data_IF_975218334472
#
_entry.id   IF_975218334472
#
_cell.length_a   1.000
_cell.length_b   1.000
_cell.length_c   1.000
_cell.angle_alpha   90.00
_cell.angle_beta   90.00
_cell.angle_gamma   90.00
#
_symmetry.space_group_name_H-M   'P 1'
#
loop_
_entity.id
_entity.type
_entity.pdbx_description
1 polymer ?
#
# COMPACT_ATOMS: atom_id res chain seq x y z
N UNK A 1 -19.15 -9.24 -57.80
CA UNK A 1 -20.23 -9.89 -56.13
C UNK A 1 -19.38 -9.73 -55.09
N UNK A 2 -18.48 -9.17 -54.68
CA UNK A 2 -17.61 -9.51 -53.94
C UNK A 2 -17.21 -8.42 -52.67
N UNK A 3 -17.00 -6.95 -52.87
CA UNK A 3 -16.75 -5.73 -51.84
C UNK A 3 -17.94 -5.46 -51.20
N UNK A 4 -19.89 -5.67 -51.65
CA UNK A 4 -20.60 -5.25 -50.68
C UNK A 4 -20.76 -6.34 -49.80
N UNK A 5 -20.22 -7.84 -50.17
CA UNK A 5 -20.50 -8.82 -49.12
C UNK A 5 -18.95 -8.65 -48.23
N UNK A 6 -18.43 -8.35 -48.16
CA UNK A 6 -16.67 -7.73 -47.32
C UNK A 6 -17.48 -6.64 -46.16
N UNK A 7 -17.91 -5.62 -47.13
CA UNK A 7 -18.54 -4.54 -46.54
C UNK A 7 -19.27 -4.99 -45.33
N UNK A 8 -20.11 -6.02 -45.17
CA UNK A 8 -21.25 -6.31 -44.36
C UNK A 8 -21.07 -7.17 -43.49
N UNK A 9 -19.94 -8.19 -43.89
CA UNK A 9 -19.21 -8.98 -43.02
C UNK A 9 -18.72 -8.12 -41.90
N UNK A 10 -17.59 -7.22 -42.48
CA UNK A 10 -16.82 -6.01 -41.37
C UNK A 10 -17.59 -5.64 -40.78
N UNK A 11 -18.82 -5.52 -41.04
CA UNK A 11 -19.81 -4.34 -40.42
C UNK A 11 -20.23 -5.57 -39.08
N UNK A 12 -20.72 -6.34 -39.63
CA UNK A 12 -20.77 -7.59 -38.54
C UNK A 12 -20.09 -7.78 -37.51
N UNK A 13 -18.55 -8.21 -37.68
CA UNK A 13 -17.71 -8.72 -37.12
C UNK A 13 -17.72 -7.31 -36.20
N UNK A 14 -17.57 -6.14 -36.68
CA UNK A 14 -16.87 -4.84 -35.90
C UNK A 14 -18.39 -5.02 -34.42
N UNK A 15 -19.60 -4.99 -34.82
CA UNK A 15 -20.78 -4.62 -33.79
C UNK A 15 -20.47 -6.13 -33.22
N UNK A 16 -20.40 -7.13 -33.61
CA UNK A 16 -19.81 -7.91 -32.64
C UNK A 16 -18.88 -8.24 -31.54
N UNK A 17 -17.57 -7.39 -32.00
CA UNK A 17 -16.36 -7.00 -31.12
C UNK A 17 -16.49 -5.99 -30.29
N UNK A 18 -18.07 -4.99 -31.06
CA UNK A 18 -18.22 -3.73 -29.82
C UNK A 18 -18.62 -4.19 -28.72
N UNK A 19 -19.80 -5.14 -29.16
CA UNK A 19 -20.82 -5.89 -27.87
C UNK A 19 -20.35 -6.50 -26.83
N UNK A 20 -19.27 -7.46 -27.11
CA UNK A 20 -18.36 -8.28 -26.97
C UNK A 20 -17.74 -7.46 -25.91
N UNK A 21 -17.01 -6.40 -26.58
CA UNK A 21 -16.09 -5.45 -25.72
C UNK A 21 -16.82 -4.76 -24.43
N UNK A 22 -17.95 -4.06 -25.18
CA UNK A 22 -19.00 -3.29 -23.74
C UNK A 22 -19.29 -4.46 -22.73
N UNK A 23 -19.39 -5.01 -22.94
CA UNK A 23 -20.28 -6.62 -22.36
C UNK A 23 -18.98 -7.27 -21.09
N UNK A 24 -17.23 -6.68 -21.71
CA UNK A 24 -16.54 -7.53 -20.38
C UNK A 24 -16.15 -6.18 -19.85
N UNK A 25 -16.23 -5.02 -20.75
CA UNK A 25 -15.39 -4.15 -19.68
C UNK A 25 -16.68 -3.66 -18.85
N UNK A 26 -18.34 -3.63 -18.78
CA UNK A 26 -19.21 -3.32 -18.11
C UNK A 26 -18.96 -4.50 -17.14
N UNK A 27 -18.95 -5.81 -17.23
CA UNK A 27 -19.07 -6.50 -16.21
C UNK A 27 -17.42 -6.55 -15.42
N UNK A 28 -16.49 -6.62 -15.98
CA UNK A 28 -15.22 -5.97 -15.25
C UNK A 28 -15.44 -5.12 -14.44
N UNK A 29 -15.93 -4.28 -15.01
CA UNK A 29 -16.23 -2.55 -14.00
C UNK A 29 -17.09 -3.19 -12.53
N UNK A 30 -17.98 -3.93 -13.18
CA UNK A 30 -19.05 -4.07 -11.97
C UNK A 30 -18.41 -4.93 -10.70
N UNK A 31 -18.03 -5.84 -11.58
CA UNK A 31 -17.01 -6.98 -10.36
C UNK A 31 -16.41 -5.92 -9.33
N UNK A 32 -14.99 -5.20 -10.03
CA UNK A 32 -14.34 -4.36 -9.40
C UNK A 32 -15.29 -3.23 -8.27
N UNK A 33 -16.04 -2.69 -8.60
CA UNK A 33 -17.09 -1.88 -7.81
C UNK A 33 -16.85 -2.65 -6.75
N UNK A 34 -18.09 -3.71 -7.15
CA UNK A 34 -18.84 -4.73 -6.22
C UNK A 34 -17.27 -5.30 -4.87
N UNK A 35 -16.59 -5.66 -5.71
CA UNK A 35 -14.89 -6.43 -4.49
C UNK A 35 -14.04 -4.97 -3.71
N UNK A 36 -13.76 -3.93 -4.53
CA UNK A 36 -13.30 -2.77 -3.96
C UNK A 36 -13.52 -2.37 -2.32
N UNK A 37 -14.61 -2.78 -2.13
CA UNK A 37 -15.08 -2.17 -0.92
C UNK A 37 -14.35 -3.50 0.50
N UNK A 38 -14.24 -4.36 -0.45
CA UNK A 38 -13.95 -5.75 0.86
C UNK A 38 -12.40 -5.77 1.14
N UNK A 39 -11.80 -5.00 -0.56
CA UNK A 39 -9.89 -5.39 -0.73
C UNK A 39 -9.95 -4.15 0.07
N UNK A 40 -10.53 -3.03 0.10
CA UNK A 40 -9.89 -1.30 0.83
C UNK A 40 -10.14 -1.96 2.42
N UNK A 41 -10.92 -2.35 2.89
CA UNK A 41 -10.83 -3.29 4.71
C UNK A 41 -10.10 -4.05 4.93
N UNK A 42 -9.78 -4.95 3.90
CA UNK A 42 -8.89 -5.90 4.29
C UNK A 42 -7.17 -5.61 4.46
N UNK A 43 -7.36 -4.15 3.85
CA UNK A 43 -6.32 -4.18 3.46
C UNK A 43 -5.85 -3.07 4.63
N UNK A 44 -6.76 -2.44 5.33
CA UNK A 44 -6.73 -1.14 6.30
C UNK A 44 -6.70 -2.14 7.26
N UNK A 45 -7.44 -3.20 7.57
CA UNK A 45 -7.36 -3.82 8.88
C UNK A 45 -5.64 -4.57 8.73
N UNK A 46 -5.26 -5.21 7.55
CA UNK A 46 -3.77 -5.63 7.75
C UNK A 46 -2.83 -4.60 8.09
N UNK A 47 -3.01 -3.57 7.87
CA UNK A 47 -1.82 -2.21 7.93
C UNK A 47 -2.50 -1.86 9.60
N UNK A 48 -3.42 -2.00 9.94
CA UNK A 48 -3.29 -1.78 11.50
C UNK A 48 -2.60 -2.72 12.40
N UNK A 49 -2.81 -4.00 11.47
CA UNK A 49 -2.39 -5.23 12.15
C UNK A 49 -0.72 -5.08 12.84
N UNK A 50 -0.08 -4.26 11.17
CA UNK A 50 1.07 -3.97 11.35
C UNK A 50 1.55 -2.96 12.02
N UNK A 51 0.74 -1.57 12.10
CA UNK A 51 1.02 -0.70 13.17
C UNK A 51 1.21 -1.72 14.38
N UNK A 52 -0.20 -2.13 14.74
CA UNK A 52 -0.26 -3.11 15.95
C UNK A 52 1.35 -3.39 16.77
N UNK A 53 1.91 -4.17 15.61
CA UNK A 53 3.10 -4.65 16.03
C UNK A 53 4.79 -3.81 16.22
N UNK A 54 4.34 -2.90 15.75
CA UNK A 54 5.20 -1.50 16.05
C UNK A 54 4.93 -0.47 17.62
N UNK A 55 3.16 -0.66 17.33
CA UNK A 55 2.85 0.37 18.38
C UNK A 55 1.55 0.08 19.15
N UNK A 56 1.63 -0.17 20.50
CA UNK A 56 0.62 -1.31 21.34
C UNK A 56 -0.58 0.03 21.26
N UNK A 57 -1.56 -0.83 21.20
CA UNK A 57 -3.01 0.23 20.66
C UNK A 57 -3.53 0.90 22.28
N UNK A 58 -2.52 0.77 23.30
CA UNK A 58 -2.78 1.39 24.95
C UNK A 58 -2.52 2.95 24.37
N UNK A 59 -1.08 3.31 23.71
CA UNK A 59 -0.54 4.77 23.21
C UNK A 59 -1.41 5.20 22.81
N UNK A 60 -2.39 5.62 21.84
CA UNK A 60 -3.45 6.37 21.04
C UNK A 60 -4.71 6.39 21.05
N UNK A 61 -5.68 6.82 20.80
CA UNK A 61 -7.43 7.01 21.21
C UNK A 61 -7.77 7.26 19.51
N UNK A 62 -7.02 8.38 18.70
CA UNK A 62 -7.42 8.22 17.76
C UNK A 62 -7.27 7.49 16.33
N UNK A 63 -7.95 7.98 15.16
CA UNK A 63 -8.41 7.54 13.85
C UNK A 63 -6.99 7.30 13.27
N UNK A 64 -5.78 6.67 13.42
CA UNK A 64 -4.29 6.43 13.41
C UNK A 64 -4.32 6.74 11.79
N UNK A 65 -5.09 5.55 10.96
CA UNK A 65 -4.48 5.91 9.88
C UNK A 65 -5.71 6.75 8.83
N UNK A 66 -6.20 7.53 9.55
CA UNK A 66 -6.54 9.26 9.54
C UNK A 66 -6.06 9.84 9.57
N UNK A 67 -5.17 9.93 9.97
CA UNK A 67 -4.30 11.33 11.04
C UNK A 67 -3.04 11.06 10.65
N UNK A 68 -3.06 11.27 9.27
CA UNK A 68 -1.45 10.95 8.76
C UNK A 68 -0.71 12.51 7.86
N UNK A 69 0.54 12.81 7.72
CA UNK A 69 0.88 13.70 7.05
C UNK A 69 2.04 13.05 5.88
N UNK A 70 1.92 13.40 4.74
CA UNK A 70 2.92 12.99 3.73
C UNK A 70 3.92 13.76 3.83
N UNK A 71 5.59 13.32 3.66
CA UNK A 71 6.70 13.92 3.60
C UNK A 71 7.16 13.51 2.54
N UNK A 72 7.90 14.91 1.68
CA UNK A 72 8.95 13.84 0.74
C UNK A 72 9.96 13.65 1.34
N UNK A 73 10.17 12.55 0.01
CA UNK A 73 12.10 11.72 0.89
C UNK A 73 12.91 12.71 0.95
N UNK A 74 13.52 12.61 2.11
CA UNK A 74 14.53 13.32 2.73
C UNK A 74 15.94 12.53 3.11
N UNK A 75 17.09 13.01 2.41
CA UNK A 75 17.99 12.11 2.36
C UNK A 75 18.64 12.49 4.28
N UNK A 76 18.34 13.41 5.19
CA UNK A 76 18.55 13.54 6.02
C UNK A 76 17.58 13.09 7.08
N UNK A 77 16.51 12.23 6.71
CA UNK A 77 15.68 11.36 7.41
C UNK A 77 16.15 9.84 7.08
N UNK A 78 17.14 9.87 6.19
CA UNK A 78 17.05 8.35 5.74
C UNK A 78 15.79 7.51 4.77
N UNK A 79 15.43 8.75 4.15
CA UNK A 79 14.20 8.72 3.29
C UNK A 79 14.44 8.68 2.05
N UNK A 80 15.81 8.87 1.73
CA UNK A 80 16.16 9.27 0.40
C UNK A 80 15.92 8.21 -0.80
N UNK A 81 15.73 7.07 -0.17
CA UNK A 81 16.06 5.89 -1.03
C UNK A 81 14.15 4.99 -1.27
N UNK A 82 13.29 6.32 -0.97
CA UNK A 82 12.07 6.12 -1.30
C UNK A 82 11.72 7.48 -2.57
N UNK A 83 10.89 6.63 -3.70
CA UNK A 83 10.84 7.71 -4.63
C UNK A 83 9.15 8.59 -4.34
N UNK A 84 8.15 8.07 -3.50
CA UNK A 84 7.14 8.41 -3.18
C UNK A 84 7.10 9.03 -1.81
N UNK A 85 6.17 10.01 -1.70
CA UNK A 85 6.12 10.92 -0.31
C UNK A 85 5.53 9.67 0.74
N UNK A 86 6.70 9.52 1.69
CA UNK A 86 6.26 9.04 3.01
C UNK A 86 5.18 9.52 3.78
N UNK A 87 4.18 8.44 4.05
CA UNK A 87 3.25 8.74 5.32
C UNK A 87 3.58 8.46 6.79
N UNK A 88 3.61 9.35 6.99
CA UNK A 88 3.64 9.23 8.61
C UNK A 88 2.31 9.64 9.38
N UNK A 89 2.10 8.19 10.41
CA UNK A 89 1.02 8.10 10.93
C UNK A 89 0.95 9.30 12.48
N UNK A 90 0.52 9.89 13.01
CA UNK A 90 0.33 10.54 14.14
C UNK A 90 -0.45 9.97 15.16
N UNK A 91 -0.05 9.22 15.99
CA UNK A 91 -0.69 8.79 17.35
C UNK A 91 -0.61 9.82 18.26
N UNK A 92 -2.25 9.97 18.78
CA UNK A 92 -2.64 10.61 19.67
C UNK A 92 -3.28 10.51 20.72
N UNK A 93 -2.70 10.79 21.90
CA UNK A 93 -3.66 10.09 23.26
C UNK A 93 -4.20 11.69 24.08
N UNK A 94 -5.61 11.34 23.88
CA UNK A 94 -6.52 12.46 24.66
C UNK A 94 -6.09 14.11 24.00
N UNK A 95 -6.27 13.78 22.78
CA UNK A 95 -5.53 14.89 21.72
C UNK A 95 -3.99 15.27 21.73
N UNK A 96 -3.05 14.71 22.91
CA UNK A 96 -1.68 15.55 22.48
C UNK A 96 -0.35 13.88 21.82
N UNK A 97 0.07 14.61 21.11
CA UNK A 97 0.82 14.00 20.72
C UNK A 97 1.38 12.72 21.51
N UNK A 98 1.68 11.58 20.98
CA UNK A 98 2.19 10.33 21.92
C UNK A 98 3.09 9.14 21.19
N UNK A 99 2.99 9.43 19.85
CA UNK A 99 3.58 8.91 18.86
C UNK A 99 3.84 9.07 17.34
N UNK A 100 4.49 8.67 16.85
CA UNK A 100 4.70 8.82 15.20
C UNK A 100 4.98 7.56 14.47
N UNK A 101 4.10 7.07 13.62
CA UNK A 101 4.22 5.63 13.22
C UNK A 101 4.75 5.96 11.27
N UNK A 102 6.27 5.37 10.44
CA UNK A 102 6.42 5.53 9.24
C UNK A 102 7.06 3.96 9.03
N UNK A 103 7.14 4.32 7.52
CA UNK A 103 7.74 3.07 6.91
C UNK A 103 8.84 3.75 5.94
N UNK A 104 9.81 2.95 6.23
CA UNK A 104 10.99 3.06 5.69
C UNK A 104 12.17 2.44 5.41
N UNK A 105 12.74 2.13 4.08
CA UNK A 105 13.29 1.69 3.55
C UNK A 105 15.44 1.73 3.74
N UNK A 106 15.71 0.86 3.82
CA UNK A 106 17.47 -0.09 4.03
C UNK A 106 17.54 0.08 2.93
N UNK A 107 18.67 0.06 2.42
CA UNK A 107 18.55 0.22 1.40
C UNK A 107 19.77 -0.94 1.07
N UNK A 108 21.09 -1.51 2.18
CA UNK A 108 21.90 -2.25 2.06
C UNK A 108 21.76 -3.60 2.57
N UNK A 109 20.53 -4.24 2.68
CA UNK A 109 20.28 -5.20 2.54
C UNK A 109 20.62 -5.84 1.69
N UNK A 110 21.47 -7.42 2.21
CA UNK A 110 22.33 -7.96 1.06
C UNK A 110 21.26 -8.66 0.07
N UNK A 111 20.42 -9.26 0.22
CA UNK A 111 19.58 -8.93 -0.72
C UNK A 111 18.39 -8.34 -1.41
N UNK A 112 18.70 -6.86 -1.26
CA UNK A 112 18.26 -5.81 -1.27
C UNK A 112 17.91 -4.58 -0.46
N UNK A 113 16.57 -4.09 -0.76
CA UNK A 113 16.16 -2.88 -0.26
C UNK A 113 15.16 -3.81 1.05
N UNK A 114 15.36 -3.51 2.06
CA UNK A 114 14.23 -3.96 3.31
C UNK A 114 13.03 -3.32 3.52
N UNK A 115 12.23 -3.39 3.50
CA UNK A 115 11.09 -2.30 3.92
C UNK A 115 10.80 -2.85 5.29
N UNK A 116 10.73 -1.42 6.15
CA UNK A 116 10.62 -1.63 7.56
C UNK A 116 9.05 -0.53 7.79
N UNK A 117 8.57 -1.26 9.33
CA UNK A 117 7.95 -0.11 9.84
C UNK A 117 8.49 0.75 11.06
N UNK A 118 8.38 1.03 11.22
CA UNK A 118 8.94 1.61 12.73
C UNK A 118 7.73 2.86 13.96
N UNK A 119 7.86 3.00 15.04
CA UNK A 119 7.24 3.59 15.86
C UNK A 119 7.95 4.43 17.00
N UNK A 120 8.06 5.76 16.69
CA UNK A 120 8.92 6.81 17.67
C UNK A 120 7.97 7.37 18.69
N UNK A 121 7.63 7.29 19.73
CA UNK A 121 7.58 8.36 21.02
C UNK A 121 8.01 9.38 20.30
N UNK A 122 6.88 10.52 21.56
CA UNK A 122 7.00 11.67 21.77
C UNK A 122 8.18 11.90 22.51
N UNK A 123 8.91 11.14 23.39
CA UNK A 123 10.01 11.36 23.67
C UNK A 123 11.45 11.15 23.17
N UNK A 124 11.13 11.15 21.61
CA UNK A 124 12.10 10.37 20.50
C UNK A 124 12.47 9.04 20.82
N UNK A 125 11.88 8.35 21.81
CA UNK A 125 12.51 7.00 21.72
C UNK A 125 12.04 6.11 20.69
N UNK A 126 12.73 4.94 20.03
CA UNK A 126 12.15 3.86 19.55
C UNK A 126 10.96 3.22 20.17
N UNK A 127 9.66 2.64 19.60
CA UNK A 127 8.73 1.72 20.60
C UNK A 127 8.96 0.61 19.91
N UNK A 128 9.05 0.39 18.68
CA UNK A 128 8.95 -0.59 17.98
C UNK A 128 9.51 -0.49 16.57
N UNK A 129 9.96 -1.49 15.84
CA UNK A 129 10.59 -2.08 14.38
C UNK A 129 9.95 -3.12 14.05
N UNK A 130 9.62 -3.17 12.77
CA UNK A 130 9.22 -4.84 12.39
C UNK A 130 9.82 -4.40 10.98
N UNK A 131 10.40 -5.93 10.08
CA UNK A 131 10.52 -5.73 8.61
C UNK A 131 8.85 -6.52 8.05
N UNK A 132 8.70 -5.51 6.92
CA UNK A 132 7.34 -5.64 5.90
C UNK A 132 7.54 -6.08 5.03
N UNK A 133 8.97 -6.58 4.12
CA UNK A 133 9.31 -7.56 3.28
C UNK A 133 10.98 -6.71 3.03
N UNK A 134 11.37 -8.18 2.93
CA UNK A 134 12.92 -8.04 1.65
C UNK A 134 12.91 -8.93 1.46
N UNK A 135 14.54 -8.91 0.58
CA UNK A 135 14.95 -10.23 -0.07
C UNK A 135 15.69 -10.87 0.30
N UNK A 136 16.25 -11.05 1.34
CA UNK A 136 17.25 -11.78 2.20
C UNK A 136 17.15 -13.32 1.46
N UNK A 137 18.38 -14.02 1.85
CA UNK A 137 18.33 -15.51 1.16
C UNK A 137 17.74 -16.15 2.43
N UNK A 138 16.89 -17.23 2.30
CA UNK A 138 16.05 -18.21 2.95
C UNK A 138 17.12 -18.67 3.77
N UNK A 139 17.08 -18.95 5.19
CA UNK A 139 18.22 -19.21 6.36
C UNK A 139 19.77 -19.05 5.97
N UNK A 140 19.93 -17.78 5.24
CA UNK A 140 21.15 -16.92 5.97
C UNK A 140 20.68 -15.34 6.38
N UNK A 141 19.65 -14.91 5.79
CA UNK A 141 19.11 -13.80 6.57
C UNK A 141 17.65 -13.77 6.49
N UNK A 142 17.10 -14.38 6.41
CA UNK A 142 16.08 -14.26 6.99
C UNK A 142 15.49 -14.25 8.16
N UNK A 143 15.78 -14.37 9.14
CA UNK A 143 15.89 -14.65 10.63
C UNK A 143 15.57 -12.64 11.03
N UNK A 144 15.63 -11.80 10.33
CA UNK A 144 15.05 -10.40 10.76
C UNK A 144 13.58 -10.36 10.40
N UNK A 145 12.66 -11.38 10.33
CA UNK A 145 11.50 -10.98 10.18
C UNK A 145 11.07 -11.12 11.64
#
# INVERSE_FOLDING_TARGET
MTEQNAARVSVRTAAILTVFTLVFTTLMAATYKATKPAIDASAEAERLKLVGEVLPATLYDNALLADYVDIPPRAELGLAAQDDPVRLLRARQAGAPAALVLEAVATDGYGGRIRLILAVGADNRLIGVRVVSHKETPGLGDYID
#
